data_IF_432137107054
#
_entry.id   IF_432137107054
#
_cell.length_a   1.000
_cell.length_b   1.000
_cell.length_c   1.000
_cell.angle_alpha   90.00
_cell.angle_beta   90.00
_cell.angle_gamma   90.00
#
_symmetry.space_group_name_H-M   'P 1'
#
loop_
_entity.id
_entity.type
_entity.pdbx_description
1 polymer ?
#
# COMPACT_ATOMS: atom_id res chain seq x y z
N UNK A 1 17.06 -0.13 -41.23
CA UNK A 1 15.95 -0.53 -40.26
C UNK A 1 16.73 -1.68 -39.13
N UNK A 2 16.90 -2.70 -40.20
CA UNK A 2 16.85 -4.03 -39.72
C UNK A 2 18.44 -3.28 -38.63
N UNK A 3 19.61 -3.41 -38.61
CA UNK A 3 20.52 -3.16 -37.97
C UNK A 3 20.25 -2.33 -36.83
N UNK A 4 19.56 -1.53 -36.50
CA UNK A 4 18.83 -0.59 -35.47
C UNK A 4 17.98 -1.64 -34.65
N UNK A 5 17.27 -2.34 -34.92
CA UNK A 5 16.33 -3.32 -34.65
C UNK A 5 17.31 -4.39 -33.70
N UNK A 6 18.52 -5.16 -34.16
CA UNK A 6 19.53 -6.11 -33.50
C UNK A 6 20.29 -4.97 -32.79
N UNK A 7 20.29 -4.00 -32.67
CA UNK A 7 21.16 -3.49 -31.85
C UNK A 7 20.46 -3.30 -30.53
N UNK A 8 19.46 -2.65 -30.77
CA UNK A 8 18.06 -3.03 -29.39
C UNK A 8 18.11 -3.97 -29.08
N UNK A 9 17.47 -5.37 -29.77
CA UNK A 9 17.40 -6.47 -28.99
C UNK A 9 18.23 -6.83 -28.54
N UNK A 10 19.73 -6.25 -28.75
CA UNK A 10 21.19 -6.64 -28.06
C UNK A 10 21.28 -6.01 -26.51
N UNK A 11 20.83 -4.83 -26.70
CA UNK A 11 21.31 -4.09 -25.45
C UNK A 11 20.49 -4.33 -24.70
N UNK A 12 18.99 -4.45 -25.28
CA UNK A 12 17.99 -5.25 -24.30
C UNK A 12 18.24 -6.37 -23.92
N UNK A 13 18.97 -7.35 -24.48
CA UNK A 13 18.87 -8.90 -23.79
C UNK A 13 20.57 -8.87 -22.64
N UNK A 14 21.07 -7.78 -23.13
CA UNK A 14 22.53 -7.33 -21.92
C UNK A 14 21.78 -6.52 -20.79
N UNK A 15 21.16 -5.86 -20.62
CA UNK A 15 20.73 -5.38 -19.43
C UNK A 15 19.97 -6.40 -18.30
N UNK A 16 19.75 -7.39 -18.64
CA UNK A 16 19.12 -8.56 -17.86
C UNK A 16 20.39 -9.01 -17.33
N UNK A 17 20.47 -9.33 -16.39
CA UNK A 17 21.70 -9.79 -15.38
C UNK A 17 20.99 -11.42 -15.10
N UNK A 18 20.14 -11.81 -14.89
CA UNK A 18 20.14 -13.39 -14.42
C UNK A 18 19.83 -14.51 -15.28
N UNK A 19 19.56 -14.23 -16.54
CA UNK A 19 19.93 -15.42 -17.67
C UNK A 19 19.58 -15.40 -19.08
N UNK A 20 20.13 -14.69 -19.82
CA UNK A 20 19.34 -14.41 -20.70
C UNK A 20 20.53 -14.27 -22.07
N UNK A 21 21.63 -14.92 -21.74
CA UNK A 21 22.01 -15.30 -22.66
C UNK A 21 21.64 -16.48 -23.51
N UNK A 22 21.42 -18.05 -23.04
CA UNK A 22 21.42 -19.20 -23.86
C UNK A 22 19.79 -19.21 -24.21
N UNK A 23 18.94 -18.29 -24.51
CA UNK A 23 17.74 -18.54 -25.34
C UNK A 23 18.17 -17.75 -26.56
N UNK A 24 18.85 -16.32 -26.55
CA UNK A 24 19.66 -15.94 -27.52
C UNK A 24 20.88 -16.38 -28.23
N UNK A 25 21.60 -17.31 -27.94
CA UNK A 25 23.05 -17.97 -28.05
C UNK A 25 22.48 -19.15 -28.81
N UNK A 26 21.11 -19.77 -28.03
CA UNK A 26 20.37 -21.27 -28.47
C UNK A 26 19.98 -20.47 -29.76
N UNK A 27 19.29 -19.37 -30.25
CA UNK A 27 18.30 -18.76 -31.45
C UNK A 27 19.71 -18.67 -31.96
N UNK A 28 20.46 -18.06 -32.29
CA UNK A 28 21.95 -18.12 -33.27
C UNK A 28 22.24 -19.19 -33.53
N UNK A 29 22.53 -20.27 -32.58
CA UNK A 29 22.62 -21.48 -32.72
C UNK A 29 21.80 -22.10 -33.79
N UNK A 30 20.53 -22.00 -33.11
CA UNK A 30 19.62 -22.55 -34.22
C UNK A 30 18.96 -21.94 -35.92
N UNK A 31 19.70 -20.63 -36.12
CA UNK A 31 19.74 -20.24 -37.12
C UNK A 31 20.78 -20.57 -38.14
N UNK A 32 22.19 -21.15 -37.69
CA UNK A 32 23.09 -21.56 -37.70
C UNK A 32 23.03 -23.25 -38.38
N UNK A 33 21.92 -23.95 -37.39
CA UNK A 33 21.69 -24.97 -37.81
C UNK A 33 20.65 -25.50 -39.28
N UNK A 34 19.76 -24.44 -39.38
CA UNK A 34 19.12 -24.31 -40.74
C UNK A 34 19.58 -23.56 -41.73
N UNK A 35 21.00 -23.09 -41.54
CA UNK A 35 21.57 -22.04 -42.85
C UNK A 35 21.33 -22.75 -44.27
N UNK A 36 20.94 -24.28 -44.49
CA UNK A 36 20.41 -24.77 -45.44
C UNK A 36 19.09 -24.31 -46.05
N UNK A 37 18.26 -23.54 -45.58
CA UNK A 37 16.91 -23.17 -45.35
C UNK A 37 17.35 -22.14 -46.01
N UNK A 38 18.32 -21.62 -45.63
CA UNK A 38 18.10 -19.86 -45.94
C UNK A 38 19.03 -20.00 -47.14
N UNK A 39 19.52 -20.93 -47.42
CA UNK A 39 20.39 -21.10 -48.87
C UNK A 39 19.90 -21.44 -49.78
N UNK A 40 18.70 -22.02 -49.74
CA UNK A 40 17.47 -22.71 -51.00
C UNK A 40 17.06 -21.38 -51.20
N UNK A 41 16.37 -20.54 -50.00
CA UNK A 41 15.68 -19.59 -49.80
C UNK A 41 16.13 -18.37 -50.99
N UNK A 42 17.46 -17.89 -50.58
CA UNK A 42 18.37 -17.04 -51.22
C UNK A 42 18.53 -17.48 -52.52
N UNK A 43 18.80 -19.39 -52.92
CA UNK A 43 18.97 -19.32 -54.53
C UNK A 43 17.90 -19.54 -55.20
N UNK A 44 16.85 -19.22 -54.64
CA UNK A 44 15.32 -19.73 -55.75
C UNK A 44 15.28 -17.92 -56.22
N UNK A 45 14.87 -17.83 -57.44
CA UNK A 45 14.30 -16.91 -58.45
C UNK A 45 13.09 -16.62 -58.41
N UNK A 46 12.73 -17.06 -57.71
CA UNK A 46 10.89 -17.48 -57.40
C UNK A 46 10.48 -15.69 -56.87
N UNK A 47 9.06 -15.90 -56.85
CA UNK A 47 8.60 -14.87 -55.90
C UNK A 47 8.27 -15.01 -54.33
N UNK A 48 8.37 -14.49 -53.10
CA UNK A 48 9.22 -14.51 -51.55
C UNK A 48 8.39 -15.97 -51.75
N UNK A 49 6.73 -15.69 -51.66
CA UNK A 49 6.01 -16.83 -51.21
C UNK A 49 6.66 -17.99 -52.19
N UNK A 50 6.85 -18.49 -53.16
CA UNK A 50 7.06 -19.67 -53.68
C UNK A 50 8.34 -19.56 -52.99
N UNK A 51 9.17 -19.12 -52.70
CA UNK A 51 11.24 -19.00 -52.27
C UNK A 51 10.79 -19.83 -51.09
N UNK A 52 9.77 -19.48 -49.75
CA UNK A 52 9.43 -19.64 -48.57
C UNK A 52 9.13 -21.24 -48.98
N UNK A 53 7.90 -21.55 -49.68
CA UNK A 53 7.59 -22.88 -49.87
C UNK A 53 8.32 -24.27 -50.77
N UNK A 54 8.81 -23.58 -51.31
CA UNK A 54 10.05 -24.15 -51.53
C UNK A 54 11.01 -24.69 -50.93
N UNK A 55 11.98 -23.46 -49.53
CA UNK A 55 12.71 -23.91 -48.99
C UNK A 55 12.14 -24.63 -47.58
N UNK A 56 10.78 -24.99 -47.61
CA UNK A 56 9.99 -25.51 -46.51
C UNK A 56 9.92 -26.91 -47.45
N UNK A 57 9.63 -27.06 -48.49
CA UNK A 57 9.26 -28.45 -49.14
C UNK A 57 10.49 -29.54 -49.21
N UNK A 58 11.75 -28.72 -49.62
CA UNK A 58 13.54 -29.04 -49.71
C UNK A 58 13.80 -29.61 -48.55
N UNK A 59 13.49 -29.36 -47.69
CA UNK A 59 13.87 -29.88 -45.94
C UNK A 59 13.09 -30.29 -45.29
N UNK A 60 13.38 -31.08 -44.87
CA UNK A 60 12.12 -32.86 -43.85
C UNK A 60 11.02 -31.28 -43.00
N UNK A 61 9.62 -31.35 -42.64
CA UNK A 61 9.09 -30.36 -42.46
C UNK A 61 8.95 -30.59 -41.02
N UNK A 62 9.46 -31.57 -40.24
CA UNK A 62 10.86 -31.43 -38.97
C UNK A 62 11.36 -30.25 -38.50
N UNK A 63 12.32 -29.94 -39.79
CA UNK A 63 13.21 -28.52 -39.38
C UNK A 63 12.72 -27.38 -39.49
N UNK A 64 11.08 -27.15 -40.43
CA UNK A 64 11.01 -26.05 -40.68
C UNK A 64 9.80 -25.46 -38.92
N UNK A 65 9.20 -26.89 -38.80
CA UNK A 65 8.84 -26.72 -37.42
C UNK A 65 9.16 -26.45 -36.37
N UNK A 66 10.72 -26.67 -36.11
CA UNK A 66 11.68 -26.49 -35.12
C UNK A 66 12.27 -24.90 -35.38
N UNK A 67 12.39 -24.76 -36.52
CA UNK A 67 12.75 -23.29 -36.57
C UNK A 67 11.33 -22.46 -35.97
N UNK A 68 10.69 -22.83 -36.87
CA UNK A 68 8.98 -22.18 -36.42
C UNK A 68 8.62 -21.83 -34.89
N UNK A 69 8.91 -23.41 -34.15
CA UNK A 69 8.84 -23.60 -32.69
C UNK A 69 10.05 -22.59 -32.42
N UNK A 70 11.48 -22.65 -32.34
CA UNK A 70 12.54 -21.84 -31.28
C UNK A 70 12.01 -20.06 -31.73
N UNK A 71 11.97 -19.96 -32.72
CA UNK A 71 11.60 -18.80 -33.46
C UNK A 71 10.05 -18.00 -32.19
N UNK A 72 8.67 -18.94 -32.07
CA UNK A 72 7.87 -18.24 -31.40
C UNK A 72 8.33 -18.18 -29.44
N UNK A 73 9.06 -19.25 -29.44
CA UNK A 73 9.71 -19.05 -28.02
C UNK A 73 10.32 -17.81 -27.73
N UNK A 74 10.95 -17.34 -28.58
CA UNK A 74 12.48 -16.51 -28.45
C UNK A 74 11.81 -15.38 -28.92
N UNK A 75 10.33 -14.99 -29.67
CA UNK A 75 9.17 -13.82 -29.43
C UNK A 75 8.57 -13.99 -28.34
N UNK A 76 8.22 -14.82 -27.89
CA UNK A 76 7.28 -14.46 -26.89
C UNK A 76 8.00 -14.64 -25.43
N UNK A 77 8.82 -14.83 -25.44
CA UNK A 77 9.81 -14.96 -24.31
C UNK A 77 10.37 -12.71 -24.42
N UNK A 78 10.86 -12.64 -25.37
CA UNK A 78 11.16 -11.17 -25.60
C UNK A 78 10.03 -10.05 -25.30
N UNK A 79 9.41 -10.74 -25.85
CA UNK A 79 7.31 -9.91 -25.30
C UNK A 79 7.71 -9.54 -23.64
N UNK A 80 7.71 -11.07 -23.10
CA UNK A 80 7.28 -10.98 -21.74
C UNK A 80 8.16 -10.25 -20.88
N UNK A 81 9.74 -10.27 -21.52
CA UNK A 81 10.50 -9.42 -20.78
C UNK A 81 10.30 -7.76 -21.06
N UNK A 82 9.80 -7.51 -22.43
CA UNK A 82 9.64 -6.55 -22.54
C UNK A 82 8.40 -5.47 -21.96
N UNK A 83 7.65 -6.55 -21.52
CA UNK A 83 6.33 -5.80 -20.44
C UNK A 83 7.04 -5.77 -19.14
N UNK A 84 7.66 -6.77 -18.75
CA UNK A 84 8.30 -6.95 -16.93
C UNK A 84 9.33 -5.56 -17.24
N UNK A 85 9.63 -5.45 -17.89
CA UNK A 85 10.57 -4.02 -17.93
C UNK A 85 9.77 -2.82 -18.35
N UNK A 86 8.86 -3.06 -19.43
CA UNK A 86 7.59 -2.04 -19.35
C UNK A 86 7.08 -1.09 -18.01
N UNK A 87 6.44 -2.15 -17.10
CA UNK A 87 6.09 -2.27 -16.09
C UNK A 87 7.05 -1.64 -15.23
N UNK A 88 8.23 -2.27 -14.84
CA UNK A 88 9.33 -2.11 -13.92
C UNK A 88 9.40 -0.44 -14.01
N UNK A 89 9.89 -0.33 -15.46
CA UNK A 89 10.00 1.27 -15.49
C UNK A 89 8.91 2.21 -15.58
N UNK A 90 7.27 1.72 -15.22
CA UNK A 90 6.41 2.24 -14.87
C UNK A 90 6.15 2.55 -13.14
N UNK A 91 6.61 1.36 -12.53
CA UNK A 91 7.14 1.57 -11.12
C UNK A 91 8.20 2.00 -10.68
N UNK A 92 9.05 1.95 -11.06
CA UNK A 92 9.92 2.85 -10.96
C UNK A 92 9.99 4.62 -11.46
N UNK A 93 9.92 4.73 -12.40
CA UNK A 93 9.25 6.35 -13.12
C UNK A 93 8.36 6.86 -12.12
N UNK A 94 8.47 7.51 -10.88
CA UNK A 94 8.01 8.30 -10.05
C UNK A 94 7.37 9.37 -10.90
N UNK A 95 7.17 9.57 -11.94
CA UNK A 95 6.24 10.11 -12.78
C UNK A 95 4.40 10.07 -12.39
N UNK A 96 4.71 11.75 -12.01
CA UNK A 96 3.30 11.74 -11.56
C UNK A 96 2.05 10.93 -12.47
N UNK A 97 1.02 9.99 -12.66
CA UNK A 97 0.23 9.33 -12.79
C UNK A 97 -0.67 10.40 -14.08
N UNK A 98 -1.03 11.91 -13.21
CA UNK A 98 -1.74 12.84 -13.87
C UNK A 98 -1.24 12.49 -15.44
N UNK A 99 -0.14 12.39 -16.12
CA UNK A 99 0.40 12.45 -17.21
C UNK A 99 -0.07 11.47 -18.49
N UNK A 100 -0.63 10.43 -17.95
CA UNK A 100 -0.23 9.25 -18.68
C UNK A 100 -2.21 8.33 -19.27
N UNK A 101 -3.14 9.47 -18.31
CA UNK A 101 -4.26 8.80 -18.13
C UNK A 101 -5.28 9.62 -19.04
N UNK A 102 -5.45 9.58 -20.06
CA UNK A 102 -6.23 10.21 -21.40
C UNK A 102 -7.14 10.87 -20.66
N UNK A 103 -7.32 11.62 -21.25
CA UNK A 103 -8.62 13.65 -20.39
C UNK A 103 -9.52 12.79 -20.19
N UNK A 104 -10.64 11.75 -20.81
CA UNK A 104 -11.79 11.26 -20.77
C UNK A 104 -11.78 10.78 -19.18
N UNK A 105 -11.01 9.67 -18.45
CA UNK A 105 -11.14 9.33 -17.26
C UNK A 105 -10.61 10.42 -16.12
N UNK A 106 -10.61 11.20 -16.72
CA UNK A 106 -10.06 12.23 -15.45
C UNK A 106 -11.04 12.80 -14.59
N UNK A 107 -12.42 12.64 -14.88
CA UNK A 107 -13.21 13.46 -15.19
C UNK A 107 -14.80 12.78 -14.73
N UNK A 108 -14.62 11.31 -13.70
CA UNK A 108 -15.46 11.35 -12.62
C UNK A 108 -14.69 11.32 -11.65
N UNK A 109 -14.27 12.48 -11.22
CA UNK A 109 -13.83 12.89 -9.99
C UNK A 109 -14.86 12.80 -8.64
N UNK A 110 -13.72 12.02 -7.75
CA UNK A 110 -13.76 11.34 -7.09
C UNK A 110 -14.85 12.48 -5.60
N UNK A 111 -16.25 12.18 -6.06
CA UNK A 111 -17.33 13.13 -4.70
C UNK A 111 -16.85 11.74 -3.55
N UNK A 112 -16.22 10.41 -3.74
CA UNK A 112 -16.45 9.89 -2.51
C UNK A 112 -15.16 10.26 -1.57
N UNK A 113 -14.20 10.70 -2.00
CA UNK A 113 -12.93 11.41 -1.57
C UNK A 113 -12.99 12.83 -1.01
N UNK A 114 -13.63 13.59 -1.66
CA UNK A 114 -14.14 14.84 -1.04
C UNK A 114 -15.27 14.70 -0.15
N UNK A 115 -15.97 13.70 -0.12
CA UNK A 115 -17.06 13.64 1.15
C UNK A 115 -15.98 12.20 2.20
N UNK A 116 -15.33 11.86 2.01
CA UNK A 116 -14.50 10.86 3.13
C UNK A 116 -13.78 12.20 3.85
N UNK A 117 -12.95 13.41 3.23
CA UNK A 117 -12.81 14.58 3.45
C UNK A 117 -13.01 15.22 4.50
N UNK A 118 -14.54 15.33 4.13
CA UNK A 118 -15.29 16.70 4.66
C UNK A 118 -16.11 15.40 5.88
N UNK A 119 -16.29 14.36 5.95
CA UNK A 119 -16.10 13.38 7.32
C UNK A 119 -15.08 13.56 7.95
N UNK A 120 -14.26 13.19 7.70
CA UNK A 120 -12.63 13.52 8.37
C UNK A 120 -12.59 15.24 9.31
N UNK A 121 -12.71 16.19 8.18
CA UNK A 121 -13.22 17.15 9.06
C UNK A 121 -14.03 17.81 10.01
N UNK A 122 -15.17 16.89 9.45
CA UNK A 122 -16.06 17.21 10.90
C UNK A 122 -16.20 16.24 12.05
N UNK A 123 -15.51 15.03 12.19
CA UNK A 123 -15.13 14.28 13.10
C UNK A 123 -13.80 14.90 13.64
N UNK A 124 -13.15 15.80 13.48
CA UNK A 124 -11.93 16.41 13.75
C UNK A 124 -12.78 17.57 14.78
N UNK A 125 -13.45 18.35 14.12
CA UNK A 125 -14.33 19.24 14.94
C UNK A 125 -14.90 18.56 16.44
N UNK A 126 -16.04 17.81 15.92
CA UNK A 126 -16.34 17.11 16.78
C UNK A 126 -15.78 16.52 17.95
N UNK A 127 -14.89 16.25 17.97
CA UNK A 127 -13.53 15.02 18.83
C UNK A 127 -13.03 16.76 19.77
N UNK A 128 -12.84 17.61 18.54
CA UNK A 128 -12.09 19.02 19.41
C UNK A 128 -13.41 19.26 20.91
N UNK A 129 -14.69 19.65 19.90
CA UNK A 129 -16.12 19.85 20.89
C UNK A 129 -15.88 19.07 21.84
N UNK A 130 -15.93 17.37 22.00
CA UNK A 130 -15.95 16.41 23.07
C UNK A 130 -14.66 16.41 23.65
N UNK A 131 -13.90 16.74 23.61
CA UNK A 131 -12.85 17.12 24.52
C UNK A 131 -12.80 18.20 25.20
N UNK A 132 -13.19 19.70 24.67
CA UNK A 132 -13.42 20.85 25.60
C UNK A 132 -14.45 20.28 26.44
N UNK A 133 -15.26 19.39 26.55
CA UNK A 133 -16.99 19.08 27.38
C UNK A 133 -16.19 18.58 28.17
N UNK A 134 -15.30 17.32 28.03
CA UNK A 134 -14.63 16.31 28.97
C UNK A 134 -13.97 16.74 29.87
N UNK A 135 -12.90 18.57 29.13
CA UNK A 135 -12.24 18.90 30.16
C UNK A 135 -12.97 19.93 31.55
N UNK A 136 -14.54 20.28 30.41
CA UNK A 136 -14.93 21.15 31.28
C UNK A 136 -15.97 20.31 32.52
N UNK A 137 -16.10 19.21 32.53
CA UNK A 137 -16.90 17.96 33.55
C UNK A 137 -15.42 17.67 34.15
N UNK A 138 -14.42 17.11 33.67
CA UNK A 138 -13.97 16.88 35.05
C UNK A 138 -12.96 17.71 35.96
N UNK A 139 -13.40 19.21 35.06
CA UNK A 139 -13.16 20.37 36.79
C UNK A 139 -14.02 20.75 37.75
N UNK A 140 -15.56 19.93 36.98
CA UNK A 140 -16.55 20.47 37.47
C UNK A 140 -16.59 19.17 38.43
N UNK A 141 -15.91 17.91 38.11
CA UNK A 141 -16.05 16.79 39.33
C UNK A 141 -15.08 17.11 40.30
N UNK A 142 -13.99 17.48 40.09
CA UNK A 142 -12.45 17.94 40.76
C UNK A 142 -13.32 18.82 42.16
N UNK A 143 -13.94 20.18 41.29
CA UNK A 143 -14.52 20.99 42.30
C UNK A 143 -15.43 20.51 43.14
N UNK A 144 -16.33 19.60 42.81
CA UNK A 144 -17.66 18.75 43.26
C UNK A 144 -16.86 17.87 44.26
N UNK A 145 -16.01 17.24 43.88
CA UNK A 145 -15.12 16.42 45.10
C UNK A 145 -14.46 17.08 46.00
N UNK A 146 -13.71 18.46 45.79
CA UNK A 146 -13.33 19.42 46.77
C UNK A 146 -14.05 20.06 47.83
N UNK A 147 -15.61 20.60 47.23
CA UNK A 147 -16.11 20.64 48.15
C UNK A 147 -16.93 19.14 49.30
N UNK A 148 -17.35 19.05 48.53
CA UNK A 148 -17.33 16.99 49.54
C UNK A 148 -16.21 17.02 50.48
N UNK A 149 -15.64 17.21 49.92
CA UNK A 149 -14.16 16.93 51.00
C UNK A 149 -14.27 17.75 52.26
N UNK A 150 -14.43 19.28 51.88
CA UNK A 150 -14.18 20.41 52.63
C UNK A 150 -15.54 20.25 54.19
N UNK A 151 -17.01 19.93 53.18
CA UNK A 151 -17.88 19.56 54.08
C UNK A 151 -17.93 18.03 54.97
N UNK A 152 -17.24 17.14 54.73
CA UNK A 152 -16.56 15.90 55.46
C UNK A 152 -15.91 16.32 57.01
N UNK A 153 -14.97 17.08 56.21
CA UNK A 153 -13.86 17.87 57.37
C UNK A 153 -14.70 18.88 58.04
N UNK A 154 -15.46 19.50 57.77
CA UNK A 154 -16.42 20.12 58.68
C UNK A 154 -17.00 19.67 59.55
N UNK A 155 -17.92 18.29 59.38
CA UNK A 155 -19.05 17.24 59.91
C UNK A 155 -18.03 16.93 60.46
N UNK A 156 -17.00 15.75 60.06
CA UNK A 156 -15.88 15.03 61.72
C UNK A 156 -15.55 16.43 62.49
N UNK A 157 -15.16 17.71 62.23
CA UNK A 157 -15.19 18.58 63.34
C UNK A 157 -16.41 18.92 64.08
N UNK A 158 -17.20 19.04 63.67
CA UNK A 158 -18.86 19.07 64.47
C UNK A 158 -19.23 18.05 65.05
N UNK A 159 -18.90 16.90 64.67
CA UNK A 159 -19.18 15.32 66.03
C UNK A 159 -18.06 15.32 66.51
N UNK A 160 -16.84 16.02 66.54
CA UNK A 160 -15.76 15.86 67.78
C UNK A 160 -16.40 16.66 68.72
N UNK A 161 -16.74 17.87 68.49
CA UNK A 161 -17.11 18.84 68.97
C UNK A 161 -18.28 18.64 70.07
N UNK A 162 -19.30 18.10 69.21
CA UNK A 162 -20.84 17.33 69.74
C UNK A 162 -20.29 16.34 70.96
N UNK A 163 -18.89 15.41 70.87
CA UNK A 163 -18.63 14.42 71.41
C UNK A 163 -18.36 15.03 72.75
N UNK A 164 -17.24 16.59 72.90
CA UNK A 164 -16.99 16.89 73.76
C UNK A 164 -17.94 17.51 74.34
N UNK A 165 -18.83 18.23 74.28
CA UNK A 165 -19.60 18.57 74.71
C UNK A 165 -20.47 18.03 74.95
N UNK A 166 -21.12 16.32 74.78
CA UNK A 166 -21.77 15.46 75.15
C UNK A 166 -21.11 15.00 76.70
N UNK A 167 -19.78 14.90 76.40
CA UNK A 167 -18.73 14.18 77.54
C UNK A 167 -18.96 15.39 78.61
N UNK A 168 -18.87 16.48 78.55
CA UNK A 168 -18.93 17.83 79.31
C UNK A 168 -20.14 17.94 80.52
N UNK A 169 -21.29 17.74 79.46
CA UNK A 169 -22.46 17.75 80.09
C UNK A 169 -23.01 16.92 81.19
N UNK A 170 -22.55 15.29 80.90
CA UNK A 170 -22.32 14.46 81.95
C UNK A 170 -21.71 15.10 82.89
N UNK A 171 -20.61 15.11 82.77
CA UNK A 171 -19.62 15.54 84.02
C UNK A 171 -19.97 16.63 85.00
N UNK A 172 -20.76 17.32 84.29
CA UNK A 172 -21.61 18.63 85.06
C UNK A 172 -22.50 18.18 85.46
N UNK A 173 -23.24 17.32 84.94
CA UNK A 173 -24.41 16.70 85.38
C UNK A 173 -24.28 15.77 87.03
N UNK A 174 -23.21 14.77 86.93
CA UNK A 174 -22.50 14.28 87.62
C UNK A 174 -22.26 15.22 88.93
N UNK A 175 -21.45 16.18 88.75
CA UNK A 175 -20.98 16.91 89.80
C UNK A 175 -22.28 17.81 90.43
N UNK A 176 -23.16 18.11 89.36
CA UNK A 176 -24.51 18.68 89.78
C UNK A 176 -25.66 18.03 90.72
N UNK A 177 -25.63 16.33 90.39
CA UNK A 177 -25.76 15.52 91.34
C UNK A 177 -25.56 15.28 92.76
N UNK A 178 -24.02 15.12 93.04
CA UNK A 178 -23.21 15.18 93.84
C UNK A 178 -23.18 16.34 94.71
N UNK A 179 -23.05 17.71 94.26
CA UNK A 179 -23.55 18.59 95.02
C UNK A 179 -25.03 18.88 96.04
N UNK A 180 -25.99 17.74 94.83
CA UNK A 180 -27.58 17.87 95.80
C UNK A 180 -28.26 16.71 96.76
N UNK A 181 -26.95 15.98 96.92
CA UNK A 181 -27.30 14.70 97.85
C UNK A 181 -25.92 15.39 98.86
N UNK A 182 -25.41 16.61 99.06
CA UNK A 182 -24.54 16.88 99.80
C UNK A 182 -25.56 18.07 100.99
#
# INVERSE_FOLDING_TARGET
MFSKFIKSVLVFNRAQNKAPNFFLVYFLISIAWHHQVFITFAASNTGFSDRLSTALAEHSFQYAVVLFLTFLFFILRLSLLYFLNKTDQFIEADEPIEAKIGSDQVFKENKDVERLLALLEETKAQLAKVKAREAASQADKISAISKMLALQAELDIAMADIAILGKSNEELSIKLNECKVA
#
